data_IF_527165500602
#
_entry.id   IF_527165500602
#
_cell.length_a   1.000
_cell.length_b   1.000
_cell.length_c   1.000
_cell.angle_alpha   90.00
_cell.angle_beta   90.00
_cell.angle_gamma   90.00
#
_symmetry.space_group_name_H-M   'P 1'
#
loop_
_entity.id
_entity.type
_entity.pdbx_description
1 polymer ?
#
# COMPACT_ATOMS: atom_id res chain seq x y z
N UNK A 1 -4.27 8.28 2.61
CA UNK A 1 -4.21 7.75 1.46
C UNK A 1 -3.25 7.13 1.38
N UNK A 2 -1.94 7.52 1.49
CA UNK A 2 -0.78 6.94 1.20
C UNK A 2 -0.69 5.66 1.40
N UNK A 3 -0.44 5.15 3.09
CA UNK A 3 -0.60 3.93 3.53
C UNK A 3 -1.99 2.88 2.92
N UNK A 4 -2.26 3.55 2.75
CA UNK A 4 -4.05 2.68 1.67
C UNK A 4 -3.52 2.25 0.44
N UNK A 5 -2.52 3.28 -0.40
CA UNK A 5 -2.15 2.82 -1.53
C UNK A 5 -0.84 1.61 -1.41
N UNK A 6 -0.03 2.17 -0.45
CA UNK A 6 1.19 1.27 -0.05
C UNK A 6 0.78 -0.46 0.20
N UNK A 7 -0.95 -0.45 0.66
CA UNK A 7 -1.04 -1.21 1.12
C UNK A 7 -2.12 -2.52 0.03
N UNK A 8 -2.57 -1.51 -0.54
CA UNK A 8 -3.21 -2.06 -1.74
C UNK A 8 -1.74 -2.39 -2.99
N UNK A 9 -1.27 -1.83 -2.76
CA UNK A 9 0.60 -2.45 -3.62
C UNK A 9 0.55 -4.05 -3.48
N UNK A 10 1.11 -4.54 -2.16
CA UNK A 10 1.08 -5.18 -1.17
C UNK A 10 0.40 -6.43 -1.39
N UNK A 11 -1.32 -5.69 -1.38
CA UNK A 11 -2.14 -6.41 -1.77
C UNK A 11 -2.29 -7.43 -3.26
N UNK A 12 -1.87 -6.43 -4.43
CA UNK A 12 -1.68 -6.79 -5.27
C UNK A 12 -0.47 -7.85 -5.73
N UNK A 13 0.21 -7.78 -5.07
CA UNK A 13 1.49 -9.02 -5.64
C UNK A 13 0.93 -10.32 -4.77
N UNK A 14 0.41 -10.17 -3.28
CA UNK A 14 -0.81 -11.39 -2.94
C UNK A 14 -1.25 -11.99 -3.66
N UNK A 15 -2.29 -11.26 -4.17
CA UNK A 15 -3.27 -11.67 -5.31
C UNK A 15 -2.43 -12.30 -6.31
N UNK A 16 -1.63 -11.66 -6.99
CA UNK A 16 -1.22 -12.51 -7.97
C UNK A 16 -0.22 -13.49 -7.93
N UNK A 17 0.53 -13.93 -6.96
CA UNK A 17 1.65 -14.91 -6.34
C UNK A 17 0.11 -16.15 -6.15
N UNK A 18 -1.11 -15.91 -5.32
CA UNK A 18 -2.00 -16.53 -4.64
C UNK A 18 -2.76 -17.39 -6.05
N UNK A 19 -2.91 -16.16 -7.10
CA UNK A 19 -3.72 -16.83 -7.91
C UNK A 19 -2.85 -17.86 -9.12
N UNK A 20 -1.40 -17.38 -8.80
CA UNK A 20 -0.63 -18.74 -9.28
C UNK A 20 -0.43 -19.94 -8.50
N UNK A 21 -0.32 -19.65 -7.50
CA UNK A 21 -1.15 -21.45 -6.71
C UNK A 21 -2.24 -21.56 -6.31
N UNK A 22 -3.09 -21.10 -6.96
CA UNK A 22 -4.78 -21.66 -6.84
C UNK A 22 -4.90 -22.41 -8.08
N UNK A 23 -4.01 -21.83 -9.60
CA UNK A 23 -4.13 -22.46 -10.65
C UNK A 23 -3.30 -23.54 -11.37
N UNK A 24 -2.53 -23.91 -10.14
CA UNK A 24 -1.24 -25.11 -10.49
C UNK A 24 -2.10 -26.28 -10.98
N UNK A 25 -1.55 -27.22 -12.12
CA UNK A 25 -2.09 -28.26 -12.42
C UNK A 25 -1.11 -29.46 -11.81
N UNK A 26 -0.41 -28.98 -10.97
CA UNK A 26 0.53 -29.89 -10.54
C UNK A 26 0.41 -30.57 -8.64
N UNK A 27 -0.99 -29.77 -8.19
CA UNK A 27 -1.29 -29.71 -6.94
C UNK A 27 -2.46 -30.97 -6.60
N UNK A 28 -2.38 -31.19 -5.34
CA UNK A 28 -3.48 -31.63 -4.93
C UNK A 28 -5.24 -30.75 -4.59
N UNK A 29 -6.10 -31.82 -4.62
CA UNK A 29 -7.18 -31.01 -5.01
C UNK A 29 -7.62 -29.90 -3.44
N UNK A 30 -6.97 -30.57 -2.56
CA UNK A 30 -7.33 -29.97 -1.05
C UNK A 30 -6.52 -28.94 -1.09
N UNK A 31 -5.36 -29.24 -1.62
CA UNK A 31 -4.60 -27.52 -1.63
C UNK A 31 -5.13 -26.66 -3.03
N UNK A 32 -5.56 -26.62 -3.50
CA UNK A 32 -6.05 -25.66 -4.53
C UNK A 32 -7.26 -25.35 -4.08
N UNK A 33 -8.43 -25.92 -3.02
CA UNK A 33 -9.37 -25.45 -2.60
C UNK A 33 -8.77 -24.44 -1.38
N UNK A 34 -7.50 -24.58 -0.24
CA UNK A 34 -7.28 -24.33 0.52
C UNK A 34 -6.83 -22.66 0.05
N UNK A 35 -5.98 -23.27 -1.48
CA UNK A 35 -5.41 -21.54 -1.99
C UNK A 35 -6.81 -20.68 -2.92
N UNK A 36 -7.69 -21.24 -3.14
CA UNK A 36 -8.92 -20.77 -3.53
C UNK A 36 -9.82 -19.73 -2.70
N UNK A 37 -9.81 -20.68 -1.35
CA UNK A 37 -10.23 -19.75 -0.30
C UNK A 37 -9.87 -18.85 0.04
N UNK A 38 -8.20 -18.67 0.13
CA UNK A 38 -7.41 -17.88 0.60
C UNK A 38 -7.44 -16.62 -0.79
N UNK A 39 -7.47 -16.72 -1.93
CA UNK A 39 -7.61 -16.17 -3.11
C UNK A 39 -8.66 -14.86 -3.02
N UNK A 40 -10.06 -15.85 -2.56
CA UNK A 40 -10.93 -15.11 -2.13
C UNK A 40 -10.68 -14.09 -1.27
N UNK A 41 -10.46 -14.62 0.03
CA UNK A 41 -10.48 -13.40 1.12
C UNK A 41 -9.61 -12.30 0.74
N UNK A 42 -8.56 -12.56 -0.26
CA UNK A 42 -7.57 -11.18 -0.66
C UNK A 42 -8.37 -10.56 -1.83
N UNK A 43 -9.30 -11.27 -2.60
CA UNK A 43 -9.62 -9.96 -3.79
C UNK A 43 -10.75 -9.53 -2.44
N UNK A 44 -11.33 -9.98 -1.64
CA UNK A 44 -12.90 -9.13 -0.54
C UNK A 44 -11.69 -7.91 -0.20
N UNK A 45 -10.72 -8.74 0.64
CA UNK A 45 -9.67 -7.42 1.09
C UNK A 45 -9.31 -6.26 -0.18
N UNK A 46 -9.09 -6.40 -1.21
CA UNK A 46 -8.91 -5.67 -2.35
C UNK A 46 -10.19 -5.23 -2.57
N UNK A 47 -11.30 -5.48 -2.52
CA UNK A 47 -12.75 -4.56 -2.68
C UNK A 47 -13.12 -3.69 -1.69
N UNK A 48 -12.68 -4.35 -0.17
CA UNK A 48 -12.88 -3.36 1.17
C UNK A 48 -12.10 -2.32 0.90
N UNK A 49 -10.55 -2.49 0.55
CA UNK A 49 -9.98 -1.55 0.76
C UNK A 49 -9.87 -0.41 -0.50
N UNK A 50 -10.68 -0.59 -1.73
CA UNK A 50 -10.82 0.07 -3.25
C UNK A 50 -11.78 0.87 -2.55
N UNK A 51 -12.92 1.05 -1.86
CA UNK A 51 -14.01 1.19 -1.58
C UNK A 51 -13.75 2.25 -0.30
N UNK A 52 -12.88 2.32 0.31
CA UNK A 52 -12.23 2.77 1.49
C UNK A 52 -11.55 3.94 1.07
N UNK A 53 -10.60 3.89 -0.05
CA UNK A 53 -9.90 4.78 -0.49
C UNK A 53 -10.71 5.60 -1.68
N UNK A 54 -11.88 5.12 -2.30
CA UNK A 54 -12.72 6.23 -2.80
C UNK A 54 -13.66 6.70 -1.84
N UNK A 55 -14.13 6.56 -0.90
CA UNK A 55 -14.89 7.04 0.24
C UNK A 55 -13.76 8.03 1.11
N UNK A 56 -12.24 7.98 0.88
CA UNK A 56 -11.81 8.74 1.62
C UNK A 56 -11.41 10.23 0.66
N UNK A 57 -11.14 9.87 -0.73
CA UNK A 57 -10.94 10.68 -1.74
C UNK A 57 -12.49 11.29 -1.69
N UNK A 58 -13.75 11.36 -1.79
CA UNK A 58 -14.82 11.89 -1.94
C UNK A 58 -15.24 12.36 -0.59
N UNK A 59 -14.37 12.27 0.50
CA UNK A 59 -14.65 12.97 2.11
C UNK A 59 -13.75 14.34 2.09
N UNK A 60 -12.48 13.96 1.28
CA UNK A 60 -11.60 15.05 1.03
C UNK A 60 -11.96 15.99 0.10
N UNK A 61 -12.43 15.76 -1.16
CA UNK A 61 -13.24 16.55 -2.49
C UNK A 61 -14.32 17.36 -1.78
N UNK A 62 -14.88 16.49 -0.48
CA UNK A 62 -15.80 17.14 0.01
C UNK A 62 -15.57 17.96 1.16
N UNK A 63 -14.50 18.37 1.21
CA UNK A 63 -14.05 19.20 2.39
C UNK A 63 -14.64 18.55 3.58
N UNK A 64 -15.03 17.13 4.10
CA UNK A 64 -15.34 16.88 5.12
C UNK A 64 -13.81 16.37 5.92
N UNK A 65 -12.96 15.90 5.28
CA UNK A 65 -11.32 15.26 5.87
C UNK A 65 -10.53 16.38 5.34
N UNK A 66 -9.10 16.75 6.07
CA UNK A 66 -8.53 17.76 5.64
C UNK A 66 -6.80 16.60 5.65
N UNK A 67 -6.24 16.51 4.69
CA UNK A 67 -4.75 16.11 5.26
C UNK A 67 -3.84 17.16 5.83
N UNK A 68 -3.25 17.28 6.87
CA UNK A 68 -2.41 18.12 7.17
C UNK A 68 -0.93 17.45 6.05
N UNK A 69 -0.35 18.60 5.62
CA UNK A 69 0.49 18.06 5.23
C UNK A 69 2.06 18.50 6.18
N UNK A 70 3.06 17.83 6.04
CA UNK A 70 3.85 18.09 6.92
C UNK A 70 5.35 18.50 5.99
N UNK A 71 6.08 19.27 6.14
CA UNK A 71 7.17 19.33 5.15
C UNK A 71 7.91 18.51 6.36
N UNK A 72 8.80 18.45 5.18
CA UNK A 72 10.39 17.18 5.83
C UNK A 72 11.31 18.02 6.37
N UNK A 73 12.10 18.39 7.58
CA UNK A 73 12.63 18.88 8.14
C UNK A 73 13.84 18.09 8.15
N UNK A 74 15.02 18.51 7.40
CA UNK A 74 15.98 17.70 6.37
C UNK A 74 17.48 19.23 7.43
N UNK A 75 17.83 18.32 8.14
CA UNK A 75 18.82 19.63 8.98
C UNK A 75 20.20 19.33 7.41
N UNK A 76 20.61 18.25 7.24
CA UNK A 76 21.25 18.25 6.33
C UNK A 76 21.80 18.82 5.16
N UNK A 77 20.58 19.35 4.79
CA UNK A 77 20.33 20.27 3.57
C UNK A 77 20.64 21.74 4.05
N UNK A 78 20.43 22.22 4.52
CA UNK A 78 20.46 23.81 5.39
C UNK A 78 22.56 23.61 5.60
N UNK A 79 23.04 24.64 4.87
CA UNK A 79 24.54 24.90 5.20
C UNK A 79 24.79 25.04 6.54
N UNK A 80 23.48 26.02 7.10
CA UNK A 80 23.80 27.03 8.09
C UNK A 80 24.00 25.50 9.53
N UNK A 81 23.23 24.58 9.12
CA UNK A 81 22.99 23.11 10.23
C UNK A 81 24.29 22.49 9.90
N UNK A 82 24.47 22.27 8.67
CA UNK A 82 25.49 20.93 8.44
C UNK A 82 27.17 21.29 8.24
N UNK A 83 27.68 21.96 8.95
CA UNK A 83 29.67 22.35 9.16
C UNK A 83 29.85 21.11 8.63
N UNK A 84 29.97 19.87 8.58
CA UNK A 84 30.62 18.58 8.38
C UNK A 84 30.65 18.82 6.60
N UNK A 85 29.44 18.96 5.87
CA UNK A 85 29.29 19.16 4.36
C UNK A 85 29.62 20.82 3.90
N UNK A 86 29.62 21.41 4.56
CA UNK A 86 29.42 23.34 4.15
C UNK A 86 30.59 23.65 4.61
N UNK A 87 31.25 23.59 5.69
CA UNK A 87 33.02 23.75 6.83
C UNK A 87 33.66 23.73 5.83
N UNK A 88 34.08 23.19 4.55
CA UNK A 88 35.45 23.27 4.20
C UNK A 88 35.50 24.54 3.69
N UNK A 89 36.28 25.98 4.46
CA UNK A 89 37.07 27.12 3.99
C UNK A 89 37.77 26.98 4.47
#
# INVERSE_FOLDING_TARGET
>A
PAWAIDRLSILALKIYHMHEQASRTDADEAHLQRCRAKLDVLLEQRTDLTAAIDQLLDDIAAGKKYMKVYRQMKLYNDPATNPVLYGKK
#
